data_IF_936708002460
#
_entry.id   IF_936708002460
#
_cell.length_a   1.000
_cell.length_b   1.000
_cell.length_c   1.000
_cell.angle_alpha   90.00
_cell.angle_beta   90.00
_cell.angle_gamma   90.00
#
_symmetry.space_group_name_H-M   'P 1'
#
loop_
_entity.id
_entity.type
_entity.pdbx_description
1 polymer ?
#
# COMPACT_ATOMS: atom_id res chain seq x y z
N UNK A 1 13.64 -8.89 8.49
CA UNK A 1 13.52 -7.71 7.48
C UNK A 1 11.85 -7.03 8.03
N UNK A 2 11.82 -5.41 7.37
CA UNK A 2 10.66 -5.00 7.99
C UNK A 2 10.69 -4.80 6.06
N UNK A 3 9.33 -4.31 5.20
CA UNK A 3 8.99 -3.52 3.75
C UNK A 3 9.41 -2.58 3.72
N UNK A 4 9.05 -1.88 4.84
CA UNK A 4 9.71 -0.04 5.20
C UNK A 4 11.09 0.20 4.80
N UNK A 5 11.76 -0.72 5.07
CA UNK A 5 13.37 -0.57 4.68
C UNK A 5 13.44 -0.54 3.04
N UNK A 6 13.00 -1.47 2.54
CA UNK A 6 13.35 -1.33 0.94
C UNK A 6 12.29 -0.30 0.43
N UNK A 7 11.17 0.21 0.91
CA UNK A 7 10.16 0.75 0.38
C UNK A 7 10.89 2.35 0.34
N UNK A 8 11.50 2.44 1.79
CA UNK A 8 12.23 4.07 2.22
C UNK A 8 13.53 4.13 1.25
N UNK A 9 13.79 3.04 0.34
CA UNK A 9 15.51 3.06 -0.41
C UNK A 9 14.97 3.05 -1.94
N UNK A 10 13.85 2.86 -1.91
CA UNK A 10 13.36 2.82 -3.10
C UNK A 10 12.94 4.37 -3.33
N UNK A 11 11.86 4.84 -2.71
CA UNK A 11 11.31 5.91 -3.21
C UNK A 11 12.45 7.39 -2.89
N UNK A 12 13.64 7.01 -1.72
CA UNK A 12 14.54 7.87 -1.86
C UNK A 12 15.38 7.96 -3.13
N UNK A 13 15.74 6.67 -3.30
CA UNK A 13 16.60 6.84 -4.22
C UNK A 13 15.72 7.21 -6.13
N UNK A 14 14.55 7.16 -5.95
CA UNK A 14 13.46 7.99 -6.72
C UNK A 14 14.25 9.44 -7.23
N UNK A 15 13.77 10.21 -5.66
CA UNK A 15 13.69 11.21 -5.58
C UNK A 15 15.29 11.50 -6.15
N UNK A 16 16.14 11.16 -5.30
CA UNK A 16 17.89 11.56 -5.77
C UNK A 16 17.67 11.57 -7.14
N UNK A 17 17.84 10.91 -7.39
CA UNK A 17 17.63 10.31 -9.29
C UNK A 17 16.99 11.41 -9.87
N UNK A 18 15.92 11.99 -9.48
CA UNK A 18 15.13 12.65 -10.48
C UNK A 18 15.77 14.18 -10.37
N UNK A 19 16.13 14.48 -8.75
CA UNK A 19 16.17 15.76 -8.42
C UNK A 19 17.63 16.20 -8.83
N UNK A 20 18.36 15.53 -8.75
CA UNK A 20 19.93 15.88 -8.83
C UNK A 20 20.33 15.24 -10.19
N UNK A 21 19.61 14.74 -11.33
CA UNK A 21 19.54 14.07 -12.13
C UNK A 21 20.85 13.25 -12.28
N UNK A 22 21.30 12.45 -11.67
CA UNK A 22 22.40 11.51 -11.18
C UNK A 22 21.66 9.53 -11.28
N UNK A 23 22.13 9.27 -12.60
CA UNK A 23 21.47 7.78 -12.21
C UNK A 23 21.93 6.93 -11.82
N UNK A 24 23.31 7.37 -11.13
CA UNK A 24 23.84 6.27 -9.75
C UNK A 24 22.64 5.54 -9.10
N UNK A 25 21.81 6.29 -8.19
CA UNK A 25 20.97 5.89 -7.85
C UNK A 25 19.74 4.62 -8.16
N UNK A 26 20.38 4.33 -9.77
CA UNK A 26 19.30 3.27 -10.39
C UNK A 26 19.59 1.36 -9.69
N UNK A 27 20.71 1.77 -9.22
CA UNK A 27 21.32 0.20 -8.46
C UNK A 27 20.48 0.09 -7.30
N UNK A 28 20.91 0.99 -6.24
CA UNK A 28 19.75 0.99 -5.19
C UNK A 28 18.17 0.58 -5.56
N UNK A 29 17.39 1.50 -6.25
CA UNK A 29 16.12 1.33 -6.89
C UNK A 29 15.82 -0.27 -6.85
N UNK A 30 16.86 -0.59 -8.22
CA UNK A 30 16.88 -2.32 -8.61
C UNK A 30 16.81 -3.26 -7.26
N UNK A 31 18.04 -2.91 -6.52
CA UNK A 31 18.03 -3.89 -5.38
C UNK A 31 16.90 -3.69 -4.84
N UNK A 32 16.62 -2.53 -4.23
CA UNK A 32 14.93 -2.25 -3.20
C UNK A 32 13.60 -3.67 -3.83
N UNK A 33 13.77 -3.11 -5.46
CA UNK A 33 12.65 -3.90 -6.36
C UNK A 33 12.67 -4.90 -6.13
N UNK A 34 13.74 -5.83 -6.25
CA UNK A 34 14.23 -6.95 -5.96
C UNK A 34 13.94 -7.61 -4.65
N UNK A 35 14.65 -6.65 -3.84
CA UNK A 35 13.97 -7.32 -2.30
C UNK A 35 12.77 -7.62 -1.53
N UNK A 36 12.08 -6.50 -2.37
CA UNK A 36 10.40 -6.48 -2.24
C UNK A 36 9.77 -7.50 -3.28
N UNK A 37 10.26 -8.00 -4.39
CA UNK A 37 9.45 -9.35 -4.85
C UNK A 37 10.38 -10.72 -4.46
N UNK A 38 11.52 -11.17 -3.92
CA UNK A 38 12.21 -11.68 -3.70
C UNK A 38 11.32 -12.66 -2.24
N UNK A 39 11.41 -11.51 -1.38
CA UNK A 39 11.15 -11.54 -0.18
C UNK A 39 10.07 -11.55 0.50
N UNK A 40 9.61 -9.78 0.20
CA UNK A 40 7.90 -9.50 0.88
C UNK A 40 6.42 -10.06 0.02
N UNK A 41 6.77 -10.21 -1.35
CA UNK A 41 5.66 -10.49 -1.88
C UNK A 41 5.53 -12.65 -1.85
N UNK A 42 4.51 -12.81 -1.62
CA UNK A 42 4.01 -14.23 -1.39
C UNK A 42 2.87 -14.72 -2.08
N UNK A 43 3.40 -14.68 -3.86
CA UNK A 43 2.47 -15.12 -5.09
C UNK A 43 1.37 -16.18 -4.55
N UNK A 44 1.66 -17.32 -4.14
CA UNK A 44 1.31 -18.46 -3.65
C UNK A 44 0.09 -18.51 -2.69
N UNK A 45 0.09 -17.31 -1.79
CA UNK A 45 -1.37 -16.55 -1.43
C UNK A 45 -1.62 -15.53 -0.94
N UNK A 46 -1.43 -14.88 -2.71
CA UNK A 46 -2.05 -13.48 -2.86
C UNK A 46 -1.25 -12.30 -2.02
N UNK A 47 -0.53 -11.94 -1.22
CA UNK A 47 -0.11 -11.16 -0.85
C UNK A 47 1.03 -10.65 -0.18
N UNK A 48 1.25 -9.36 -0.06
CA UNK A 48 2.64 -9.02 0.48
C UNK A 48 2.40 -8.57 1.77
N UNK A 49 3.55 -9.22 2.65
CA UNK A 49 4.24 -9.37 3.66
C UNK A 49 4.79 -7.60 4.56
N UNK A 50 4.47 -7.36 5.91
CA UNK A 50 5.22 -6.17 6.55
C UNK A 50 6.11 -6.85 7.05
N UNK A 51 6.53 -7.87 7.52
CA UNK A 51 7.68 -8.15 7.98
C UNK A 51 7.93 -10.14 7.74
N UNK A 52 9.34 -10.30 7.27
CA UNK A 52 9.42 -11.62 7.09
C UNK A 52 11.17 -11.96 7.90
N UNK A 53 11.70 -13.33 8.05
CA UNK A 53 12.73 -13.84 8.23
C UNK A 53 13.48 -13.09 7.42
N UNK A 54 15.03 -13.34 7.83
CA UNK A 54 15.76 -13.21 7.47
C UNK A 54 15.90 -13.55 5.58
N UNK A 55 15.52 -14.68 5.66
CA UNK A 55 15.42 -15.75 4.31
C UNK A 55 14.19 -15.97 3.39
N UNK A 56 13.60 -14.53 4.07
CA UNK A 56 12.19 -14.22 3.03
C UNK A 56 10.78 -14.92 3.48
N UNK A 57 11.28 -16.17 4.19
CA UNK A 57 9.84 -16.96 5.03
C UNK A 57 8.78 -16.19 5.56
N UNK A 58 7.82 -16.48 6.18
CA UNK A 58 6.92 -16.18 6.81
C UNK A 58 6.91 -16.82 8.30
N UNK A 59 6.89 -15.76 9.39
CA UNK A 59 7.20 -15.56 10.70
C UNK A 59 6.09 -15.74 11.48
N UNK A 60 6.01 -17.37 11.73
CA UNK A 60 4.34 -17.81 12.23
C UNK A 60 4.24 -17.14 14.02
N UNK A 61 3.73 -16.10 13.91
CA UNK A 61 4.29 -15.50 15.38
C UNK A 61 3.10 -14.17 14.90
N UNK A 62 2.36 -13.39 15.83
CA UNK A 62 1.45 -12.06 15.43
C UNK A 62 2.10 -11.21 14.69
N UNK A 63 3.32 -10.98 14.97
CA UNK A 63 4.22 -9.44 14.50
C UNK A 63 4.29 -9.82 13.32
N UNK A 64 4.97 -11.59 12.79
CA UNK A 64 5.11 -11.79 11.48
C UNK A 64 3.99 -12.46 10.99
N UNK A 65 2.53 -12.54 11.41
CA UNK A 65 1.77 -12.64 10.25
C UNK A 65 0.78 -11.51 10.00
N UNK A 66 1.35 -9.64 10.50
CA UNK A 66 0.73 -8.84 10.09
C UNK A 66 0.53 -8.70 8.94
N UNK A 67 0.01 -7.91 8.38
CA UNK A 67 -0.26 -7.56 6.70
C UNK A 67 -0.59 -6.28 7.44
N UNK A 68 0.08 -5.01 6.36
CA UNK A 68 -0.42 -3.69 6.41
C UNK A 68 -0.72 -3.57 5.01
N UNK A 69 -1.96 -3.11 4.79
CA UNK A 69 -2.83 -3.13 3.36
C UNK A 69 -1.75 -1.75 3.37
N UNK A 70 -2.30 -0.59 3.76
CA UNK A 70 -1.29 0.55 3.63
C UNK A 70 -0.78 0.76 2.99
N UNK A 71 0.68 0.28 3.30
CA UNK A 71 2.26 -0.08 3.46
C UNK A 71 2.65 -0.43 2.02
N UNK A 72 1.47 -1.66 1.93
CA UNK A 72 1.76 -3.02 0.31
C UNK A 72 1.24 -2.08 -0.51
N UNK A 73 0.21 -1.21 -0.48
CA UNK A 73 -0.31 -0.51 -1.30
C UNK A 73 1.02 1.03 -1.65
N UNK A 74 1.10 1.58 -0.41
CA UNK A 74 2.22 2.56 -0.87
C UNK A 74 3.65 2.21 -1.75
N UNK A 75 4.05 0.98 -1.51
CA UNK A 75 5.17 -0.11 -2.12
C UNK A 75 4.42 -0.45 -3.57
N UNK A 76 3.10 -0.46 -3.99
CA UNK A 76 2.85 -0.77 -5.15
C UNK A 76 3.00 0.73 -5.98
N UNK A 77 2.65 1.64 -5.46
CA UNK A 77 2.76 2.54 -6.21
C UNK A 77 4.39 3.38 -6.40
N UNK A 78 5.14 3.46 -5.41
CA UNK A 78 6.49 3.29 -5.79
C UNK A 78 6.95 2.83 -7.24
N UNK A 79 6.27 1.32 -7.27
CA UNK A 79 7.00 0.79 -8.35
C UNK A 79 6.75 0.74 -9.46
N UNK A 80 5.23 1.38 -9.33
CA UNK A 80 4.36 1.80 -10.53
C UNK A 80 4.87 3.02 -10.99
N UNK A 81 5.15 4.25 -10.07
CA UNK A 81 5.94 5.66 -10.46
C UNK A 81 7.51 5.17 -10.92
N UNK A 82 7.86 4.07 -10.68
CA UNK A 82 9.54 3.42 -11.32
C UNK A 82 9.19 3.19 -12.48
N UNK A 83 7.84 2.33 -12.82
CA UNK A 83 8.09 2.02 -14.49
C UNK A 83 7.20 3.40 -15.29
N UNK A 84 6.85 4.14 -14.54
CA UNK A 84 6.08 5.57 -15.42
C UNK A 84 7.67 6.16 -15.92
N UNK A 85 8.34 6.51 -14.98
CA UNK A 85 9.78 6.89 -15.20
C UNK A 85 10.76 6.41 -16.03
N UNK A 86 10.74 4.93 -16.15
CA UNK A 86 11.30 4.32 -17.18
C UNK A 86 10.40 3.85 -18.57
N UNK A 87 9.54 4.78 -18.56
CA UNK A 87 8.89 4.88 -20.26
C UNK A 87 8.04 4.03 -19.97
N UNK A 88 6.78 3.38 -19.28
CA UNK A 88 6.01 2.59 -18.88
C UNK A 88 6.72 0.95 -18.82
N UNK A 89 7.61 0.72 -17.90
CA UNK A 89 7.90 -0.33 -18.06
C UNK A 89 6.89 -0.98 -18.08
N UNK A 90 6.94 -2.35 -18.48
CA UNK A 90 5.36 -2.92 -18.34
C UNK A 90 5.81 -4.58 -17.23
N UNK A 91 6.98 -4.69 -16.83
CA UNK A 91 7.22 -6.10 -15.46
C UNK A 91 7.14 -4.92 -14.24
N UNK A 92 7.46 -3.82 -14.25
CA UNK A 92 7.25 -2.60 -13.04
C UNK A 92 5.65 -2.90 -13.00
N UNK A 93 4.88 -2.35 -13.70
CA UNK A 93 3.53 -2.30 -14.26
C UNK A 93 2.60 -3.58 -13.62
N UNK A 94 3.55 -4.56 -14.02
CA UNK A 94 2.98 -6.14 -14.17
C UNK A 94 2.53 -5.91 -11.94
N UNK A 95 4.10 -5.53 -12.13
CA UNK A 95 4.61 -6.22 -10.47
C UNK A 95 3.62 -5.17 -9.33
N UNK A 96 3.57 -3.66 -9.80
CA UNK A 96 3.05 -2.50 -8.93
C UNK A 96 1.73 -3.05 -8.59
N UNK A 97 0.73 -3.54 -9.81
CA UNK A 97 -0.56 -3.67 -10.24
C UNK A 97 -1.20 -5.13 -9.72
N UNK A 98 -0.06 -6.00 -9.56
CA UNK A 98 -0.17 -7.32 -8.47
C UNK A 98 -0.34 -7.03 -7.45
N UNK A 99 0.91 -6.48 -6.54
CA UNK A 99 0.58 -6.13 -5.10
C UNK A 99 -0.73 -4.85 -4.94
N UNK A 100 -1.18 -3.99 -5.75
CA UNK A 100 -2.31 -3.19 -5.68
C UNK A 100 -3.42 -4.28 -5.10
N UNK A 101 -3.60 -5.02 -6.58
CA UNK A 101 -4.84 -5.90 -6.55
C UNK A 101 -5.07 -7.28 -5.08
N UNK A 102 -3.74 -7.95 -5.31
CA UNK A 102 -3.75 -8.17 -3.69
C UNK A 102 -3.91 -7.76 -2.64
N UNK A 103 -3.46 -6.80 -2.47
CA UNK A 103 -3.53 -5.72 -0.74
C UNK A 103 -4.94 -4.85 -1.06
N UNK A 104 -5.66 -4.57 -1.92
CA UNK A 104 -7.23 -3.94 -2.12
C UNK A 104 -8.40 -5.70 -1.60
N UNK A 105 -7.90 -6.57 -2.52
CA UNK A 105 -8.67 -7.45 -1.96
C UNK A 105 -8.51 -8.43 -0.97
N UNK A 106 -7.21 -8.20 0.28
CA UNK A 106 -7.27 -8.40 1.57
C UNK A 106 -7.56 -7.23 2.34
N UNK A 107 -7.41 -6.31 2.34
CA UNK A 107 -7.39 -4.91 2.82
C UNK A 107 -8.73 -4.15 2.85
N UNK A 108 -9.30 -4.61 1.61
CA UNK A 108 -10.87 -4.06 1.94
C UNK A 108 -11.86 -4.61 3.15
N UNK A 109 -12.55 -3.77 3.79
CA UNK A 109 -13.64 -4.04 4.53
C UNK A 109 -14.61 -4.11 3.65
N UNK A 110 -15.31 -5.44 3.23
CA UNK A 110 -17.00 -6.12 2.27
C UNK A 110 -17.72 -5.40 3.27
N UNK A 111 -18.01 -5.24 4.58
CA UNK A 111 -19.03 -4.88 5.60
C UNK A 111 -19.33 -3.26 5.77
N UNK A 112 -18.13 -2.41 5.64
CA UNK A 112 -18.04 -1.12 6.51
C UNK A 112 -17.62 -0.38 5.63
N UNK A 113 -16.50 -0.80 4.60
CA UNK A 113 -15.63 0.05 3.27
C UNK A 113 -14.79 0.20 4.31
N UNK A 114 -13.88 0.72 3.55
CA UNK A 114 -12.65 1.22 3.68
C UNK A 114 -11.38 0.64 4.07
N UNK A 115 -10.72 0.50 3.76
CA UNK A 115 -9.43 -0.30 4.56
C UNK A 115 -8.97 -0.57 5.82
N UNK A 116 -8.38 -1.84 6.51
CA UNK A 116 -8.20 -2.24 7.51
C UNK A 116 -6.77 -1.69 7.47
N UNK A 117 -6.39 -1.15 9.10
CA UNK A 117 -4.87 -0.75 9.08
C UNK A 117 -4.11 -2.07 9.07
N UNK A 118 -4.82 -3.30 9.93
CA UNK A 118 -3.58 -4.41 10.16
C UNK A 118 -4.85 -5.42 9.39
N UNK A 119 -4.28 -6.79 8.98
CA UNK A 119 -4.88 -7.66 9.15
C UNK A 119 -3.79 -9.20 9.76
N UNK A 120 -4.68 -9.86 10.13
CA UNK A 120 -3.43 -11.20 9.69
C UNK A 120 -3.47 -12.45 8.33
N UNK A 121 -2.49 -12.56 8.39
CA UNK A 121 -2.11 -13.31 7.01
C UNK A 121 -3.31 -14.14 6.04
N UNK A 122 -3.25 -15.08 7.82
CA UNK A 122 -4.11 -16.52 7.66
C UNK A 122 -5.88 -16.52 8.44
N UNK A 123 -6.03 -15.08 8.65
CA UNK A 123 -7.37 -14.56 8.97
C UNK A 123 -7.11 -14.98 10.67
N UNK A 124 -6.24 -15.01 11.22
CA UNK A 124 -6.13 -15.43 12.81
C UNK A 124 -6.18 -14.11 13.53
N UNK A 125 -7.06 -13.98 14.97
CA UNK A 125 -6.62 -12.80 15.60
C UNK A 125 -5.27 -11.77 15.65
N UNK A 126 -5.33 -10.71 15.34
CA UNK A 126 -4.42 -9.54 14.78
C UNK A 126 -4.26 -9.04 16.68
N UNK A 127 -3.09 -8.88 17.19
CA UNK A 127 -2.69 -8.69 18.56
C UNK A 127 -2.99 -6.93 18.69
N UNK A 128 -3.12 -6.12 17.75
CA UNK A 128 -3.34 -4.78 18.27
C UNK A 128 -4.74 -4.38 17.69
N UNK A 129 -5.51 -4.44 19.06
CA UNK A 129 -6.77 -3.78 19.36
C UNK A 129 -7.49 -2.52 17.66
N UNK A 130 -6.67 -1.79 17.60
CA UNK A 130 -7.08 -0.77 16.46
C UNK A 130 -6.70 -1.88 15.50
N UNK A 131 -6.75 -2.68 14.69
CA UNK A 131 -6.52 -3.24 13.80
C UNK A 131 -7.63 -2.81 12.33
N UNK A 132 -8.61 -2.72 12.90
CA UNK A 132 -9.87 -2.92 12.30
C UNK A 132 -10.24 -1.51 12.11
N UNK A 133 -9.68 -0.34 12.67
CA UNK A 133 -9.52 1.14 12.59
C UNK A 133 -9.50 1.45 11.22
N UNK A 134 -10.22 2.72 10.74
CA UNK A 134 -9.69 3.52 9.28
C UNK A 134 -8.56 4.16 9.54
N UNK A 135 -7.68 4.55 9.16
CA UNK A 135 -7.05 5.43 8.80
C UNK A 135 -6.57 6.16 7.48
N UNK A 136 -6.90 7.96 7.41
CA UNK A 136 -6.68 8.12 6.18
C UNK A 136 -5.85 8.25 5.47
N UNK A 137 -4.49 7.71 5.98
CA UNK A 137 -3.55 7.38 4.97
C UNK A 137 -3.26 6.50 3.89
N UNK A 138 -3.68 5.13 4.42
CA UNK A 138 -4.01 4.41 3.63
C UNK A 138 -4.89 4.08 2.62
N UNK A 139 -5.73 5.47 2.72
CA UNK A 139 -6.87 5.64 1.48
C UNK A 139 -6.18 6.13 0.61
N UNK A 140 -5.34 7.28 1.10
CA UNK A 140 -5.06 8.41 -0.02
C UNK A 140 -3.69 7.46 -0.64
N UNK A 141 -3.20 6.57 0.10
CA UNK A 141 -1.82 5.69 -1.01
C UNK A 141 -2.50 5.43 -2.00
N UNK A 142 -3.92 4.11 -1.58
CA UNK A 142 -4.48 3.36 -2.52
C UNK A 142 -5.80 4.54 -3.92
N UNK A 143 -5.84 5.59 -3.32
CA UNK A 143 -6.05 6.40 -4.36
C UNK A 143 -5.10 6.85 -5.47
N UNK A 144 -3.51 7.50 -5.13
CA UNK A 144 -2.72 7.06 -6.09
C UNK A 144 -2.45 5.90 -6.32
N UNK A 145 -2.33 4.98 -6.00
CA UNK A 145 -2.00 3.32 -6.31
C UNK A 145 -2.66 3.26 -7.66
N UNK A 146 -4.62 3.71 -7.13
CA UNK A 146 -5.11 2.75 -8.39
C UNK A 146 -5.53 4.11 -9.56
N UNK A 147 -5.05 5.22 -9.33
CA UNK A 147 -5.02 6.14 -10.33
C UNK A 147 -3.76 6.31 -11.28
N UNK A 148 -3.00 5.73 -10.52
CA UNK A 148 -1.31 5.35 -11.41
C UNK A 148 -1.60 4.33 -12.33
N UNK A 149 -1.77 2.72 -11.50
CA UNK A 149 -2.38 1.87 -12.52
C UNK A 149 -3.46 1.78 -14.09
N UNK A 150 -4.53 2.64 -13.21
CA UNK A 150 -5.42 3.32 -14.47
C UNK A 150 -4.62 3.81 -15.62
N UNK A 151 -3.68 5.28 -15.22
CA UNK A 151 -2.80 6.01 -16.14
C UNK A 151 -2.04 5.05 -16.53
N UNK A 152 -1.11 3.91 -16.66
CA UNK A 152 -0.40 3.08 -16.87
C UNK A 152 -1.27 2.18 -18.01
N UNK A 153 -1.98 1.30 -17.48
CA UNK A 153 -2.91 0.35 -17.93
C UNK A 153 -3.88 0.50 -19.07
N UNK A 154 -4.72 1.28 -18.57
CA UNK A 154 -6.40 1.74 -18.90
C UNK A 154 -7.40 0.76 -18.42
N UNK A 155 -7.00 0.09 -18.36
CA UNK A 155 -7.75 -0.76 -17.13
C UNK A 155 -8.96 -0.37 -16.56
N UNK A 156 -10.02 -0.90 -16.79
CA UNK A 156 -11.58 -0.06 -15.98
C UNK A 156 -11.59 -0.29 -14.16
N UNK A 157 -11.25 -1.73 -14.06
CA UNK A 157 -11.32 -2.39 -12.73
C UNK A 157 -10.36 -1.20 -11.76
N UNK A 158 -9.08 -0.52 -12.51
CA UNK A 158 -8.46 0.84 -11.57
C UNK A 158 -9.18 1.77 -11.65
N UNK A 159 -10.11 2.47 -12.51
CA UNK A 159 -11.34 3.11 -12.28
C UNK A 159 -12.46 3.31 -11.20
N UNK A 160 -12.26 1.59 -11.39
CA UNK A 160 -13.79 1.53 -10.53
C UNK A 160 -13.38 1.42 -8.94
N UNK A 161 -12.38 0.86 -8.85
CA UNK A 161 -11.29 0.64 -7.33
C UNK A 161 -11.01 2.22 -7.19
N UNK A 162 -10.32 3.30 -7.87
CA UNK A 162 -9.87 4.07 -7.46
C UNK A 162 -11.05 5.66 -6.62
N UNK A 163 -12.60 5.40 -7.99
CA UNK A 163 -13.84 5.45 -7.49
C UNK A 163 -14.18 5.27 -6.30
N UNK A 164 -14.24 3.83 -5.48
CA UNK A 164 -14.75 3.19 -4.36
C UNK A 164 -13.99 3.61 -3.28
N UNK A 165 -12.40 3.70 -3.29
CA UNK A 165 -12.05 4.35 -2.53
C UNK A 165 -11.82 6.25 -2.17
N UNK A 166 -11.96 6.64 -3.14
CA UNK A 166 -12.22 8.40 -3.28
C UNK A 166 -13.63 8.73 -2.47
N UNK A 167 -14.46 7.63 -2.84
CA UNK A 167 -16.12 8.48 -2.64
C UNK A 167 -15.90 7.73 -0.74
N UNK A 168 -15.98 6.65 -1.08
CA UNK A 168 -15.56 6.13 0.61
C UNK A 168 -14.48 7.31 1.62
N UNK A 169 -13.21 7.32 1.34
CA UNK A 169 -13.00 8.30 2.06
C UNK A 169 -12.85 9.52 1.97
N UNK A 170 -13.43 10.37 1.10
CA UNK A 170 -13.85 11.60 1.18
C UNK A 170 -15.38 12.00 1.79
N UNK A 171 -15.72 11.23 2.02
CA UNK A 171 -17.12 11.43 2.46
C UNK A 171 -17.03 10.83 3.78
N UNK A 172 -16.36 9.98 4.59
CA UNK A 172 -16.03 9.84 5.75
C UNK A 172 -14.66 10.51 6.46
N UNK A 173 -13.65 11.14 6.05
CA UNK A 173 -12.41 11.77 6.73
C UNK A 173 -12.83 13.11 6.71
N UNK A 174 -13.61 13.36 5.52
CA UNK A 174 -13.38 15.06 5.79
C UNK A 174 -14.12 16.23 6.49
N UNK A 175 -13.34 16.67 7.39
CA UNK A 175 -13.76 17.69 8.31
C UNK A 175 -14.80 18.90 7.88
N UNK A 176 -15.90 18.53 7.24
CA UNK A 176 -16.64 19.84 6.58
C UNK A 176 -17.25 20.81 7.39
N UNK A 177 -16.22 21.13 8.96
CA UNK A 177 -16.70 22.29 9.43
C UNK A 177 -15.49 23.22 9.41
N UNK A 178 -14.03 22.79 9.65
CA UNK A 178 -13.26 23.17 10.03
C UNK A 178 -12.17 22.86 8.79
N UNK A 179 -12.19 22.05 7.71
CA UNK A 179 -11.12 21.82 7.17
C UNK A 179 -10.18 20.09 7.21
N UNK A 180 -9.49 19.72 6.51
CA UNK A 180 -8.76 18.57 6.76
C UNK A 180 -9.48 16.99 6.63
N UNK A 181 -8.78 16.26 7.21
CA UNK A 181 -9.08 14.87 7.13
C UNK A 181 -8.64 14.65 8.63
N UNK A 182 -9.59 13.92 9.46
CA UNK A 182 -9.91 13.36 10.50
C UNK A 182 -8.64 12.03 10.80
N UNK A 183 -7.77 11.73 11.24
CA UNK A 183 -6.58 11.00 11.47
C UNK A 183 -7.14 9.50 11.40
N UNK A 184 -8.37 9.84 12.31
CA UNK A 184 -8.92 8.16 12.73
C UNK A 184 -10.24 7.89 12.91
N UNK A 185 -10.83 6.78 12.25
CA UNK A 185 -12.22 6.30 12.33
C UNK A 185 -12.30 5.22 12.48
N UNK A 186 -13.63 4.75 13.76
CA UNK A 186 -14.25 3.19 13.63
C UNK A 186 -13.96 2.55 12.79
N UNK A 187 -14.19 1.08 12.87
CA UNK A 187 -14.60 0.00 11.46
C UNK A 187 -15.49 0.54 10.96
N UNK A 188 -16.46 1.14 11.72
CA UNK A 188 -18.10 1.70 10.85
C UNK A 188 -17.90 3.42 10.30
N UNK A 189 -16.80 3.91 10.40
CA UNK A 189 -16.50 4.85 9.57
C UNK A 189 -16.95 6.57 10.64
N UNK A 190 -17.80 5.94 11.52
CA UNK A 190 -17.66 6.77 12.85
C UNK A 190 -16.29 7.67 12.90
N UNK A 191 -16.14 9.24 13.04
CA UNK A 191 -15.36 9.18 13.50
C UNK A 191 -14.80 9.23 15.01
N UNK A 192 -13.28 8.52 15.41
CA UNK A 192 -13.08 8.13 16.68
C UNK A 192 -12.33 9.15 17.42
N UNK A 193 -11.82 10.43 16.87
CA UNK A 193 -11.35 11.74 18.04
C UNK A 193 -10.85 12.54 17.03
N UNK A 194 -11.00 13.59 17.15
CA UNK A 194 -11.04 14.98 16.33
C UNK A 194 -9.55 15.50 15.84
N UNK A 195 -8.71 14.25 16.06
CA UNK A 195 -7.47 14.33 15.36
C UNK A 195 -7.66 14.48 14.23
N UNK A 196 -6.35 15.27 13.67
CA UNK A 196 -6.04 15.46 12.01
C UNK A 196 -4.39 14.72 11.98
#
# INVERSE_FOLDING_TARGET
>A
KAIGEPMIQLVTAQELRLNLGDDSFTGDIDDAIEEIRRDFMKPEIECVMEMVAPDGSIIDHFDGRTLNPGHAIECAWFILWEAKLRGNDPDLIRTGCQILDWMMARGWDGEYGGLFYFRDVYDKPVQEYWHDMKFWWPHNEAIIASLLALSLTGEEKYATMHQLVHDWAHSRFADKEHGELYGYLHRDGRVSVPLK
#
